data_IF_950959052487
#
_entry.id   IF_950959052487
#
_cell.length_a   1.000
_cell.length_b   1.000
_cell.length_c   1.000
_cell.angle_alpha   90.00
_cell.angle_beta   90.00
_cell.angle_gamma   90.00
#
_symmetry.space_group_name_H-M   'P 1'
#
loop_
_entity.id
_entity.type
_entity.pdbx_description
1 polymer ?
#
# COMPACT_ATOMS: atom_id res chain seq x y z
N UNK A 1 43.57 27.05 -1.63
CA UNK A 1 42.90 26.55 -0.02
C UNK A 1 41.56 27.03 -0.16
N UNK A 2 40.92 26.01 0.69
CA UNK A 2 39.36 26.26 -0.12
C UNK A 2 38.60 27.20 0.53
N UNK A 3 37.73 28.03 -0.06
CA UNK A 3 36.25 28.62 -0.26
C UNK A 3 35.61 27.42 0.71
N UNK A 4 35.38 27.54 2.10
CA UNK A 4 34.45 26.85 2.73
C UNK A 4 33.09 27.31 2.48
N UNK A 5 32.21 26.56 1.03
CA UNK A 5 31.23 27.09 0.53
C UNK A 5 29.86 27.10 1.76
N UNK A 6 29.21 28.07 2.36
CA UNK A 6 28.10 28.05 3.58
C UNK A 6 27.38 27.28 2.30
N UNK A 7 27.17 25.78 3.30
CA UNK A 7 25.88 24.83 2.37
C UNK A 7 24.20 25.34 3.43
N UNK A 8 23.67 26.15 2.26
CA UNK A 8 22.64 27.17 2.40
C UNK A 8 21.93 26.28 4.16
N UNK A 9 21.42 26.76 4.52
CA UNK A 9 20.08 25.99 5.66
C UNK A 9 18.91 25.84 5.14
N UNK A 10 18.44 24.61 5.05
CA UNK A 10 17.30 23.85 4.12
C UNK A 10 16.21 24.52 5.33
N UNK A 11 15.66 25.49 4.45
CA UNK A 11 14.15 25.77 5.42
C UNK A 11 12.95 25.24 4.66
N UNK A 12 12.73 24.36 6.11
CA UNK A 12 11.54 23.93 5.64
C UNK A 12 10.19 24.47 6.37
N UNK A 13 9.38 24.80 5.41
CA UNK A 13 8.30 25.54 5.15
C UNK A 13 6.67 24.16 5.77
N UNK A 14 5.80 24.54 6.53
CA UNK A 14 4.80 23.86 6.64
C UNK A 14 3.86 24.60 5.29
N UNK A 15 3.73 23.74 4.24
CA UNK A 15 2.44 24.02 3.36
C UNK A 15 1.13 24.25 3.73
N UNK A 16 0.14 24.82 4.37
CA UNK A 16 -0.77 24.07 4.68
C UNK A 16 -1.50 24.79 2.98
N UNK A 17 -2.97 23.81 2.44
CA UNK A 17 -3.97 23.74 1.43
C UNK A 17 -4.88 24.74 2.10
N UNK A 18 -5.20 26.19 0.87
CA UNK A 18 -6.38 26.51 1.49
C UNK A 18 -7.37 26.32 1.57
N UNK A 19 -7.89 26.66 2.97
CA UNK A 19 -10.07 25.96 2.74
C UNK A 19 -10.83 27.02 1.65
N UNK A 20 -11.83 27.00 2.03
CA UNK A 20 -12.77 27.74 0.93
C UNK A 20 -13.22 28.86 1.96
N UNK A 21 -13.33 29.20 2.95
CA UNK A 21 -13.48 30.17 3.90
C UNK A 21 -12.32 30.92 3.48
N UNK A 22 -11.13 31.03 3.42
CA UNK A 22 -9.86 31.32 3.48
C UNK A 22 -9.90 31.88 1.67
N UNK A 23 -10.05 31.50 0.90
CA UNK A 23 -10.46 32.30 -0.54
C UNK A 23 -11.88 32.82 -0.51
N UNK A 24 -12.63 32.75 0.01
CA UNK A 24 -13.86 33.19 0.24
C UNK A 24 -13.15 34.97 0.82
N UNK A 25 -12.40 34.99 1.69
CA UNK A 25 -12.08 36.05 2.44
C UNK A 25 -11.12 36.94 1.74
N UNK A 26 -10.25 35.91 0.76
CA UNK A 26 -9.48 36.87 -0.38
C UNK A 26 -10.19 37.56 -1.42
N UNK A 27 -11.12 36.71 -1.93
CA UNK A 27 -11.97 37.38 -2.71
C UNK A 27 -12.74 38.93 -1.97
N UNK A 28 -12.61 38.70 -1.51
CA UNK A 28 -13.40 40.40 -0.61
C UNK A 28 -12.56 41.66 -1.30
N UNK A 29 -11.11 41.33 -1.39
CA UNK A 29 -10.20 42.40 -1.84
C UNK A 29 -10.22 42.55 -3.27
N UNK A 30 -11.20 43.83 -3.89
CA UNK A 30 -10.88 43.78 -5.31
C UNK A 30 -9.44 43.77 -5.85
N UNK A 31 -8.60 44.70 -5.34
CA UNK A 31 -7.33 44.52 -5.71
C UNK A 31 -6.81 43.10 -6.03
N UNK A 32 -7.03 42.14 -5.31
CA UNK A 32 -6.58 40.41 -5.26
C UNK A 32 -7.27 40.07 -6.24
N UNK A 33 -8.95 39.91 -6.36
CA UNK A 33 -10.00 39.12 -7.44
C UNK A 33 -9.57 40.28 -8.91
N UNK A 34 -9.10 41.27 -8.44
CA UNK A 34 -9.06 42.01 -10.33
C UNK A 34 -7.73 41.22 -10.45
N UNK A 35 -6.72 40.80 -10.22
CA UNK A 35 -5.59 39.85 -10.55
C UNK A 35 -6.23 38.09 -10.93
N UNK A 36 -7.10 37.94 -10.16
CA UNK A 36 -7.13 36.38 -10.65
C UNK A 36 -8.81 36.20 -11.43
N UNK A 37 -9.49 37.10 -11.35
CA UNK A 37 -11.03 37.24 -12.04
C UNK A 37 -10.99 36.09 -13.43
N UNK A 38 -10.02 36.51 -14.14
CA UNK A 38 -10.14 35.57 -15.56
C UNK A 38 -9.52 34.04 -15.34
N UNK A 39 -9.18 33.66 -14.41
CA UNK A 39 -8.92 32.46 -13.58
C UNK A 39 -9.92 31.59 -13.13
N UNK A 40 -11.07 32.61 -12.54
CA UNK A 40 -12.33 32.01 -11.99
C UNK A 40 -13.44 32.03 -13.19
N UNK A 41 -13.00 33.08 -14.25
CA UNK A 41 -14.03 32.89 -15.30
C UNK A 41 -15.01 34.09 -15.41
N UNK A 42 -14.47 35.00 -14.60
CA UNK A 42 -14.88 36.41 -14.82
C UNK A 42 -14.06 37.25 -15.93
N UNK A 43 -14.72 37.72 -16.50
CA UNK A 43 -14.07 39.16 -17.52
C UNK A 43 -13.92 40.61 -16.65
N UNK A 44 -14.75 40.66 -16.10
CA UNK A 44 -14.88 42.31 -15.28
C UNK A 44 -14.91 42.20 -14.29
N UNK A 45 -15.22 43.28 -13.57
CA UNK A 45 -15.52 43.09 -11.68
C UNK A 45 -17.03 42.88 -11.55
N UNK A 46 -17.01 41.88 -10.95
CA UNK A 46 -18.17 41.15 -10.43
C UNK A 46 -18.90 41.60 -8.65
N UNK A 47 -19.63 41.62 -8.48
CA UNK A 47 -20.69 41.71 -7.54
C UNK A 47 -19.66 40.48 -6.11
N UNK A 48 -19.68 40.31 -5.41
CA UNK A 48 -19.37 39.93 -3.87
C UNK A 48 -20.01 38.66 -4.54
N UNK A 49 -21.11 38.41 -3.95
CA UNK A 49 -22.10 37.35 -4.26
C UNK A 49 -21.43 36.24 -5.91
N UNK A 50 -21.31 37.05 -6.61
CA UNK A 50 -20.90 35.68 -7.97
C UNK A 50 -19.47 35.94 -7.83
N UNK A 51 -18.50 36.67 -7.19
CA UNK A 51 -16.91 35.85 -7.14
C UNK A 51 -17.42 34.37 -6.11
N UNK A 52 -17.89 34.39 -5.20
CA UNK A 52 -18.36 33.46 -4.19
C UNK A 52 -18.98 32.20 -5.35
N UNK A 53 -20.06 32.71 -5.82
CA UNK A 53 -20.31 31.73 -6.79
C UNK A 53 -19.25 30.42 -8.15
N UNK A 54 -18.40 31.44 -8.45
CA UNK A 54 -17.07 31.24 -9.40
C UNK A 54 -16.27 30.61 -8.59
N UNK A 55 -15.81 31.02 -7.27
CA UNK A 55 -15.15 30.02 -6.44
C UNK A 55 -15.39 28.98 -5.82
N UNK A 56 -16.59 28.94 -5.70
CA UNK A 56 -17.72 27.39 -5.26
C UNK A 56 -17.57 26.34 -6.15
N UNK A 57 -17.97 26.83 -7.65
CA UNK A 57 -17.68 26.14 -8.77
C UNK A 57 -16.04 25.57 -8.77
N UNK A 58 -14.94 26.16 -9.13
CA UNK A 58 -14.05 26.50 -8.82
C UNK A 58 -13.08 25.24 -8.01
N UNK A 59 -13.78 25.55 -6.38
CA UNK A 59 -13.03 24.71 -5.59
C UNK A 59 -13.45 23.37 -5.76
N UNK A 60 -14.56 22.82 -6.46
CA UNK A 60 -15.19 21.26 -6.19
C UNK A 60 -14.10 20.86 -7.21
N UNK A 61 -13.27 21.81 -8.40
CA UNK A 61 -12.06 20.69 -9.14
C UNK A 61 -11.12 20.88 -8.26
N UNK A 62 -10.88 22.13 -7.61
CA UNK A 62 -9.40 22.44 -7.24
C UNK A 62 -8.97 21.92 -5.82
N UNK A 63 -10.27 22.25 -5.82
CA UNK A 63 -9.78 22.15 -3.65
C UNK A 63 -9.05 23.55 -3.50
N UNK A 64 -8.10 22.77 -2.23
CA UNK A 64 -7.18 23.53 -1.46
C UNK A 64 -6.18 24.19 -2.43
N UNK A 65 -5.68 23.95 -3.27
CA UNK A 65 -4.80 23.96 -4.17
C UNK A 65 -4.53 25.57 -5.01
N UNK A 66 -3.74 26.31 -3.77
CA UNK A 66 -4.04 28.12 -4.45
C UNK A 66 -3.56 28.05 -6.07
N UNK A 67 -2.34 27.26 -6.06
CA UNK A 67 -1.83 27.32 -7.95
C UNK A 67 -2.97 26.79 -8.33
N UNK A 68 -3.73 25.90 -8.51
CA UNK A 68 -4.50 25.58 -9.54
C UNK A 68 -5.91 25.95 -9.31
N UNK A 69 -6.42 27.40 -8.38
CA UNK A 69 -7.06 28.25 -7.55
C UNK A 69 -7.08 29.13 -8.74
N UNK A 70 -5.62 29.54 -8.61
CA UNK A 70 -5.46 31.50 -9.05
C UNK A 70 -4.48 31.14 -10.35
N UNK A 71 -3.74 30.37 -10.82
CA UNK A 71 -2.84 30.15 -11.67
C UNK A 71 -3.48 29.65 -13.34
N UNK A 72 -4.18 28.85 -13.12
CA UNK A 72 -4.99 27.99 -14.10
C UNK A 72 -6.64 28.69 -14.29
N UNK A 73 -7.18 28.28 -15.36
CA UNK A 73 -8.22 28.72 -15.93
C UNK A 73 -9.21 27.08 -15.13
N UNK A 74 -10.54 26.87 -14.47
CA UNK A 74 -11.02 25.88 -14.29
C UNK A 74 -11.07 24.86 -15.36
N UNK A 75 -10.75 24.65 -17.01
CA UNK A 75 -10.84 23.98 -18.03
C UNK A 75 -9.35 23.47 -18.11
N UNK A 76 -8.99 24.18 -18.00
CA UNK A 76 -6.96 23.98 -17.46
C UNK A 76 -7.01 22.53 -16.23
N UNK A 77 -7.61 22.79 -15.33
CA UNK A 77 -7.71 22.19 -13.74
C UNK A 77 -8.01 21.11 -13.93
N UNK A 78 -9.53 20.86 -15.10
CA UNK A 78 -10.23 19.67 -15.46
C UNK A 78 -9.35 18.65 -16.00
N UNK A 79 -8.63 19.28 -17.28
CA UNK A 79 -7.82 18.28 -18.00
C UNK A 79 -6.36 18.13 -17.67
N UNK A 80 -5.95 19.13 -16.42
CA UNK A 80 -4.59 18.11 -15.50
C UNK A 80 -5.38 17.42 -14.37
N UNK A 81 -6.40 17.38 -14.76
CA UNK A 81 -6.85 16.48 -13.18
C UNK A 81 -7.28 15.25 -14.15
N UNK A 82 -8.09 15.23 -15.15
CA UNK A 82 -8.19 14.02 -16.24
C UNK A 82 -7.55 13.46 -16.65
N UNK A 83 -6.17 13.84 -17.09
CA UNK A 83 -4.90 13.47 -17.36
C UNK A 83 -4.11 12.30 -15.99
N UNK A 84 -4.39 13.02 -15.26
CA UNK A 84 -4.03 12.64 -13.70
C UNK A 84 -4.94 11.51 -13.08
N UNK A 85 -6.31 11.31 -13.34
CA UNK A 85 -6.58 10.62 -12.98
C UNK A 85 -6.93 9.40 -13.86
N UNK A 86 -6.41 9.47 -15.50
CA UNK A 86 -6.35 8.32 -16.23
C UNK A 86 -4.95 7.76 -16.01
N UNK A 87 -3.76 8.39 -15.33
CA UNK A 87 -2.47 7.86 -14.96
C UNK A 87 -2.96 6.72 -13.68
N UNK A 88 -3.66 7.22 -12.62
CA UNK A 88 -4.42 6.22 -11.81
C UNK A 88 -4.93 5.17 -12.28
N UNK A 89 -6.15 5.09 -13.13
CA UNK A 89 -6.57 3.89 -13.65
C UNK A 89 -8.31 4.31 -12.80
N UNK A 90 -8.34 3.11 -11.57
CA UNK A 90 -8.87 3.29 -10.37
C UNK A 90 -8.91 3.86 -9.41
N UNK A 91 -9.13 5.17 -9.48
CA UNK A 91 -9.17 6.37 -8.37
C UNK A 91 -10.00 5.99 -7.12
N UNK A 92 -10.92 5.08 -6.98
CA UNK A 92 -12.07 4.83 -5.79
C UNK A 92 -10.99 3.72 -5.11
N UNK A 93 -10.58 3.00 -6.44
CA UNK A 93 -9.10 1.86 -5.01
C UNK A 93 -7.70 2.80 -4.76
N UNK A 94 -7.87 3.73 -5.74
CA UNK A 94 -6.17 4.15 -5.08
C UNK A 94 -6.50 5.40 -3.56
N UNK A 95 -7.70 6.06 -3.26
CA UNK A 95 -8.36 6.62 -2.28
C UNK A 95 -8.36 5.43 -1.51
N UNK A 96 -9.20 4.19 -1.65
CA UNK A 96 -9.67 3.74 -0.65
C UNK A 96 -8.66 3.27 0.30
N UNK A 97 -7.23 2.70 -0.67
CA UNK A 97 -5.97 2.78 -0.39
C UNK A 97 -5.24 3.16 1.06
N UNK A 98 -5.32 4.42 0.46
CA UNK A 98 -4.56 5.71 1.06
C UNK A 98 -5.45 5.70 1.93
N UNK A 99 -6.36 5.87 2.13
CA UNK A 99 -7.32 5.94 3.93
C UNK A 99 -6.82 4.37 4.61
N UNK A 100 -7.64 3.38 4.19
CA UNK A 100 -7.34 2.39 4.58
C UNK A 100 -5.96 2.59 5.49
N UNK A 101 -4.79 2.92 4.58
CA UNK A 101 -3.30 2.77 5.66
C UNK A 101 -3.13 3.94 7.02
N UNK A 102 -4.19 5.04 6.99
CA UNK A 102 -4.20 5.87 7.76
C UNK A 102 -5.79 6.16 8.91
N UNK A 103 -6.73 4.90 8.60
CA UNK A 103 -7.80 4.44 9.77
C UNK A 103 -7.29 3.31 10.32
N UNK A 104 -7.71 3.22 11.20
CA UNK A 104 -7.87 1.98 12.51
C UNK A 104 -8.69 0.77 11.92
N UNK A 105 -8.16 -0.42 11.65
CA UNK A 105 -9.14 -1.56 11.90
C UNK A 105 -10.54 -1.06 11.83
N UNK A 106 -10.95 -0.75 13.21
CA UNK A 106 -12.22 -0.56 14.20
C UNK A 106 -12.93 0.29 13.20
N UNK A 107 -12.74 1.11 12.56
CA UNK A 107 -13.03 2.39 11.61
C UNK A 107 -13.04 2.02 10.48
N UNK A 108 -12.62 0.69 9.89
CA UNK A 108 -13.24 0.74 8.14
C UNK A 108 -14.39 0.36 8.31
N UNK A 109 -15.45 0.25 8.93
CA UNK A 109 -16.41 -0.42 8.65
C UNK A 109 -17.63 0.74 8.45
N UNK A 110 -17.02 2.16 8.90
CA UNK A 110 -17.45 3.32 7.95
C UNK A 110 -17.65 3.37 6.40
N UNK A 111 -16.67 3.18 5.69
CA UNK A 111 -15.68 3.06 4.47
C UNK A 111 -16.98 2.01 3.92
N UNK A 112 -17.93 0.95 4.69
CA UNK A 112 -18.68 0.10 3.80
C UNK A 112 -19.47 0.53 2.73
N UNK A 113 -20.36 1.44 3.37
CA UNK A 113 -20.90 1.71 2.40
C UNK A 113 -20.81 2.22 0.38
N UNK A 114 -19.15 2.50 0.35
CA UNK A 114 -18.85 3.47 -0.38
C UNK A 114 -17.94 1.84 -0.98
N UNK A 115 -17.92 0.92 -0.33
CA UNK A 115 -17.16 -0.07 -0.94
C UNK A 115 -17.78 -1.33 -1.49
N UNK A 116 -17.65 -1.59 -2.87
CA UNK A 116 -18.88 -2.85 -3.20
C UNK A 116 -18.35 -3.89 -3.23
N UNK A 117 -17.34 -4.36 -2.57
CA UNK A 117 -17.16 -5.69 -2.19
C UNK A 117 -16.35 -6.02 -0.83
N UNK A 118 -17.22 -7.26 -0.87
CA UNK A 118 -17.04 -7.98 0.73
C UNK A 118 -15.49 -8.60 0.37
N UNK A 119 -14.57 -8.88 -0.36
CA UNK A 119 -12.95 -9.31 -0.45
C UNK A 119 -12.47 -8.10 -0.43
N UNK A 120 -12.24 -6.72 -0.69
CA UNK A 120 -11.73 -5.81 -0.57
C UNK A 120 -11.71 -4.92 0.90
N UNK A 121 -12.27 -5.03 1.54
CA UNK A 121 -13.32 -5.20 2.75
C UNK A 121 -12.61 -5.60 3.58
N UNK A 122 -12.04 -7.19 3.28
CA UNK A 122 -10.94 -7.80 4.14
C UNK A 122 -9.28 -7.42 4.04
N UNK A 123 -8.99 -7.67 2.49
CA UNK A 123 -7.85 -7.21 2.36
C UNK A 123 -7.31 -5.57 3.11
N UNK A 124 -8.62 -4.59 3.27
CA UNK A 124 -8.16 -3.44 3.74
C UNK A 124 -7.99 -3.29 5.44
N UNK A 125 -8.92 -4.43 5.84
CA UNK A 125 -8.64 -4.50 6.98
C UNK A 125 -7.61 -5.44 7.75
N UNK A 126 -6.75 -6.21 7.23
CA UNK A 126 -5.64 -7.02 7.17
C UNK A 126 -4.43 -5.47 7.17
N UNK A 127 -4.60 -4.59 5.90
CA UNK A 127 -3.39 -3.90 6.03
C UNK A 127 -3.74 -2.62 6.86
N UNK A 128 -5.05 -2.56 7.15
CA UNK A 128 -5.36 -1.50 8.42
C UNK A 128 -4.56 -1.92 9.97
N UNK A 129 -4.73 -3.03 9.99
CA UNK A 129 -4.36 -4.15 11.06
C UNK A 129 -3.09 -4.01 11.31
N UNK A 130 -2.47 -4.46 9.99
CA UNK A 130 -0.71 -4.38 10.37
C UNK A 130 -0.12 -2.76 10.63
N UNK A 131 -0.44 -1.91 9.87
CA UNK A 131 -0.42 -0.38 10.02
C UNK A 131 -0.21 0.22 11.77
N UNK A 132 -1.22 -0.14 11.98
CA UNK A 132 -1.88 0.20 13.73
C UNK A 132 -1.95 -1.09 14.68
N UNK A 133 -1.86 -1.68 14.43
CA UNK A 133 -1.64 -2.74 16.01
C UNK A 133 -1.19 -4.26 15.63
N UNK A 134 -0.64 -4.31 14.41
CA UNK A 134 -0.47 -5.23 14.24
C UNK A 134 -1.08 -7.10 13.95
N UNK A 135 -0.70 -7.74 13.04
CA UNK A 135 -1.49 -9.34 13.19
C UNK A 135 -1.93 -10.55 13.66
N UNK A 136 -2.46 -10.71 14.35
CA UNK A 136 -2.55 -12.19 15.70
C UNK A 136 -3.15 -13.13 14.66
N UNK A 137 -2.13 -13.97 14.11
CA UNK A 137 -2.61 -15.07 13.01
C UNK A 137 -2.82 -16.20 13.97
N UNK A 138 -3.81 -17.03 13.52
CA UNK A 138 -3.99 -18.50 14.21
C UNK A 138 -4.02 -19.70 13.15
N UNK A 139 -3.28 -20.60 13.68
CA UNK A 139 -3.63 -22.18 12.46
C UNK A 139 -4.79 -22.92 13.43
N UNK A 140 -4.96 -24.42 12.49
CA UNK A 140 -5.39 -25.79 13.27
C UNK A 140 -4.68 -26.06 13.94
N UNK A 141 -4.46 -26.47 15.39
CA UNK A 141 -4.06 -27.70 15.64
C UNK A 141 -4.27 -29.28 14.66
N UNK A 142 -3.67 -30.61 15.74
CA UNK A 142 -4.10 -31.63 14.94
C UNK A 142 -5.27 -32.43 14.97
N UNK A 143 -6.26 -31.60 16.12
CA UNK A 143 -7.56 -31.82 15.97
C UNK A 143 -8.68 -30.82 15.80
N UNK A 144 -8.34 -30.06 15.04
CA UNK A 144 -8.83 -29.05 14.56
C UNK A 144 -9.45 -27.81 14.92
N UNK A 145 -8.62 -27.63 15.96
CA UNK A 145 -8.81 -26.65 17.27
C UNK A 145 -8.06 -25.22 16.68
N UNK A 146 -9.24 -24.15 16.42
CA UNK A 146 -8.45 -23.08 16.51
C UNK A 146 -7.11 -22.61 17.69
N UNK A 147 -5.84 -22.69 17.16
CA UNK A 147 -4.59 -21.82 18.36
C UNK A 147 -4.00 -20.70 17.31
N UNK A 148 -3.64 -19.69 18.93
CA UNK A 148 -2.70 -18.69 18.47
C UNK A 148 -1.18 -19.30 17.80
N UNK A 149 -1.12 -18.75 16.31
CA UNK A 149 0.44 -19.16 15.73
C UNK A 149 1.11 -18.10 15.71
N UNK A 150 1.23 -17.13 15.28
CA UNK A 150 2.54 -15.81 15.12
C UNK A 150 1.60 -14.63 15.39
N UNK A 151 2.29 -13.77 15.72
CA UNK A 151 1.73 -12.05 16.25
C UNK A 151 2.75 -11.21 15.36
N UNK A 152 2.47 -10.86 13.89
CA UNK A 152 2.86 -10.21 13.21
C UNK A 152 2.65 -8.84 13.90
N UNK A 153 4.26 -8.36 13.82
CA UNK A 153 4.37 -6.60 14.45
C UNK A 153 3.60 -5.44 14.04
N UNK A 154 3.60 -4.66 14.30
CA UNK A 154 3.00 -3.38 12.98
C UNK A 154 4.86 -2.83 12.54
N UNK A 155 4.25 -2.22 11.36
CA UNK A 155 5.33 -2.16 10.52
C UNK A 155 5.40 -1.00 9.88
N UNK A 156 5.76 -0.02 8.87
CA UNK A 156 6.22 0.75 7.73
C UNK A 156 5.74 -0.14 6.52
N UNK A 157 4.58 0.23 6.04
CA UNK A 157 4.60 -0.53 4.79
C UNK A 157 5.00 0.31 3.21
N UNK A 158 6.14 0.00 2.93
CA UNK A 158 6.93 0.43 1.48
C UNK A 158 6.07 0.31 0.48
N UNK A 159 5.83 1.01 -0.06
CA UNK A 159 5.40 0.51 -1.58
C UNK A 159 6.44 0.65 -2.85
N UNK A 160 6.56 -0.52 -3.70
CA UNK A 160 7.73 -0.92 -5.05
C UNK A 160 6.49 -1.22 -6.13
N UNK A 161 7.20 -0.69 -7.14
CA UNK A 161 6.81 -1.11 -8.32
C UNK A 161 6.99 -2.57 -8.51
N UNK A 162 6.04 -3.75 -8.79
CA UNK A 162 6.48 -4.86 -9.04
C UNK A 162 6.77 -5.11 -10.32
N UNK A 163 6.95 -4.00 -10.90
CA UNK A 163 7.38 -4.01 -12.69
C UNK A 163 9.20 -3.32 -12.54
N UNK A 164 9.47 -2.45 -11.46
CA UNK A 164 10.74 -2.16 -11.56
C UNK A 164 11.65 -3.01 -10.53
N UNK A 165 13.20 -2.67 -9.99
CA UNK A 165 13.54 -3.21 -8.85
C UNK A 165 13.29 -2.93 -7.76
N UNK A 166 13.52 -4.09 -6.89
CA UNK A 166 13.06 -3.98 -5.63
C UNK A 166 14.27 -3.57 -4.58
N UNK A 167 15.02 -2.80 -4.06
CA UNK A 167 16.23 -2.23 -3.64
C UNK A 167 15.65 -2.38 -2.31
N UNK A 168 16.64 -3.56 -1.72
CA UNK A 168 16.51 -3.72 -0.10
C UNK A 168 17.82 -2.65 0.33
N UNK A 169 17.25 -1.90 0.87
CA UNK A 169 18.02 -1.09 1.33
C UNK A 169 19.09 -1.69 2.20
N UNK A 170 20.32 -0.89 2.43
CA UNK A 170 21.60 -1.58 3.63
C UNK A 170 21.57 -1.72 4.90
N UNK A 171 20.31 -1.34 5.36
CA UNK A 171 19.65 -1.12 6.99
C UNK A 171 19.52 -2.61 7.47
N UNK A 172 20.02 -3.47 8.16
CA UNK A 172 19.37 -4.96 8.67
C UNK A 172 18.12 -4.55 9.06
N UNK A 173 17.17 -5.52 9.31
CA UNK A 173 16.04 -5.38 9.82
C UNK A 173 14.83 -6.04 9.58
N UNK A 174 13.72 -5.88 9.76
CA UNK A 174 12.39 -6.44 9.72
C UNK A 174 11.31 -5.21 8.71
N UNK A 175 10.87 -5.57 7.19
CA UNK A 175 10.56 -4.19 6.02
C UNK A 175 9.19 -5.24 5.70
N UNK A 176 8.28 -4.39 5.44
CA UNK A 176 6.81 -4.85 5.10
C UNK A 176 6.67 -3.69 3.46
N UNK A 177 6.71 -4.77 2.28
CA UNK A 177 6.75 -3.97 1.28
C UNK A 177 5.09 -4.60 0.57
N UNK A 178 4.45 -3.58 0.17
CA UNK A 178 3.34 -4.04 -0.92
C UNK A 178 3.39 -3.12 -2.69
N UNK A 179 2.97 -3.96 -3.57
CA UNK A 179 3.20 -3.64 -4.67
C UNK A 179 2.35 -2.52 -5.42
N UNK A 180 2.55 -1.34 -6.08
CA UNK A 180 2.06 0.08 -6.52
C UNK A 180 0.65 -0.32 -7.22
N UNK A 181 0.42 -1.13 -8.37
CA UNK A 181 -0.48 -1.48 -8.62
C UNK A 181 -1.27 -2.18 -7.41
N UNK A 182 -2.37 -2.49 -6.62
CA UNK A 182 -2.47 -3.17 -5.50
C UNK A 182 -3.14 -4.67 -5.69
N UNK A 183 -2.83 -5.06 -7.16
CA UNK A 183 -3.41 -6.44 -7.56
C UNK A 183 -2.60 -6.99 -8.89
N UNK A 184 -1.90 -6.05 -8.90
CA UNK A 184 -0.55 -6.81 -10.60
C UNK A 184 0.55 -7.90 -9.29
N UNK A 185 -0.25 -8.78 -8.71
CA UNK A 185 0.44 -9.80 -8.99
C UNK A 185 -0.56 -10.89 -7.90
N UNK A 186 -0.04 -11.99 -7.78
CA UNK A 186 -0.97 -12.85 -6.90
C UNK A 186 -0.32 -13.09 -5.43
N UNK A 187 -0.07 -11.81 -4.99
CA UNK A 187 0.67 -11.46 -3.62
C UNK A 187 0.03 -9.86 -3.29
N UNK A 188 -0.30 -9.84 -2.05
CA UNK A 188 -0.50 -8.34 -1.55
C UNK A 188 0.43 -7.97 -0.52
N UNK A 189 1.34 -8.64 -0.02
CA UNK A 189 2.15 -8.42 0.91
C UNK A 189 3.79 -8.85 0.76
N UNK A 190 4.88 -8.31 0.54
CA UNK A 190 6.04 -9.31 0.77
C UNK A 190 7.00 -8.70 2.35
N UNK A 191 6.98 -9.48 3.10
CA UNK A 191 8.00 -9.08 4.38
C UNK A 191 9.15 -9.80 3.95
N UNK A 192 10.18 -8.94 4.40
CA UNK A 192 11.56 -9.40 4.75
C UNK A 192 12.33 -9.57 6.14
N UNK A 193 12.83 -10.00 6.10
CA UNK A 193 13.74 -9.72 7.62
C UNK A 193 15.66 -10.24 7.08
N UNK A 194 16.04 -8.94 6.88
CA UNK A 194 17.45 -8.60 6.16
C UNK A 194 18.52 -9.00 7.32
N UNK A 195 19.13 -9.62 7.15
CA UNK A 195 20.64 -9.95 8.48
C UNK A 195 21.90 -10.15 7.97
N UNK A 196 22.47 -9.78 8.94
CA UNK A 196 23.92 -9.94 8.37
C UNK A 196 24.53 -11.85 8.71
N UNK A 197 25.17 -12.49 8.19
CA UNK A 197 25.45 -13.52 8.39
C UNK A 197 26.86 -13.58 9.83
N UNK A 198 26.23 -14.19 10.45
CA UNK A 198 26.89 -15.20 12.10
C UNK A 198 27.52 -15.91 11.81
N UNK A 199 28.54 -15.92 12.95
CA UNK A 199 29.67 -17.12 12.79
C UNK A 199 29.08 -18.54 13.14
N UNK A 200 27.38 -18.48 13.63
CA UNK A 200 26.98 -20.41 13.73
C UNK A 200 26.84 -20.51 11.82
N UNK A 201 26.91 -19.82 11.12
CA UNK A 201 26.22 -19.34 9.36
C UNK A 201 27.26 -19.88 8.78
N UNK A 202 28.29 -21.43 9.28
CA UNK A 202 29.33 -21.71 8.92
C UNK A 202 29.35 -21.97 7.54
N UNK A 203 28.38 -22.85 6.75
CA UNK A 203 28.48 -23.29 5.60
C UNK A 203 28.17 -21.67 4.35
N UNK A 204 27.40 -20.59 5.24
CA UNK A 204 27.28 -19.76 4.20
C UNK A 204 28.35 -18.40 3.96
N UNK A 205 28.76 -18.49 5.12
CA UNK A 205 30.40 -17.51 5.67
C UNK A 205 31.56 -18.87 4.38
N UNK A 206 31.53 -19.76 4.32
CA UNK A 206 32.49 -20.66 3.24
C UNK A 206 32.03 -20.91 2.20
N UNK A 207 30.85 -20.43 1.56
CA UNK A 207 29.86 -20.13 0.13
C UNK A 207 30.52 -18.62 0.27
N UNK A 208 31.09 -17.70 0.55
CA UNK A 208 31.01 -16.06 0.57
C UNK A 208 30.39 -15.41 0.81
N UNK A 209 28.70 -15.66 1.20
CA UNK A 209 27.55 -14.83 1.81
C UNK A 209 28.26 -14.06 2.77
N UNK A 210 28.14 -12.70 2.13
CA UNK A 210 28.02 -11.28 3.88
C UNK A 210 26.55 -11.56 4.91
N UNK A 211 25.24 -11.76 3.54
CA UNK A 211 24.33 -11.15 4.35
C UNK A 211 23.49 -12.61 3.74
N UNK A 212 21.90 -12.82 4.77
CA UNK A 212 21.12 -13.75 5.05
C UNK A 212 19.98 -12.94 4.65
N UNK A 213 18.44 -13.43 3.83
CA UNK A 213 16.86 -13.15 3.91
C UNK A 213 16.37 -13.85 4.33
N UNK A 214 15.14 -14.08 4.72
CA UNK A 214 13.94 -14.68 5.10
C UNK A 214 12.76 -13.73 4.00
N UNK A 215 11.66 -14.13 3.21
CA UNK A 215 11.29 -13.91 2.43
C UNK A 215 10.07 -14.40 2.62
N UNK A 216 9.11 -13.50 2.92
CA UNK A 216 7.75 -14.04 3.11
C UNK A 216 6.96 -13.64 2.53
N UNK A 217 5.77 -14.35 1.51
CA UNK A 217 4.91 -13.71 0.55
C UNK A 217 3.77 -14.15 1.57
N UNK A 218 2.72 -12.67 1.21
CA UNK A 218 1.50 -12.93 1.84
C UNK A 218 0.27 -12.64 0.84
N UNK A 219 -0.91 -13.52 0.70
CA UNK A 219 -1.91 -13.19 0.15
C UNK A 219 -2.94 -13.42 0.90
N UNK A 220 -3.53 -12.07 0.89
CA UNK A 220 -4.65 -12.07 1.72
C UNK A 220 -6.39 -12.35 1.17
N UNK A 221 -7.40 -13.30 1.71
CA UNK A 221 -8.12 -13.83 0.31
C UNK A 221 -9.16 -14.68 1.30
N UNK A 222 -10.30 -14.06 0.30
CA UNK A 222 -11.66 -14.41 0.81
C UNK A 222 -12.09 -15.37 0.20
N UNK A 223 -11.34 -15.54 -1.23
CA UNK A 223 -11.50 -17.03 -1.96
C UNK A 223 -11.85 -17.89 -1.47
N UNK A 224 -12.81 -18.79 -2.26
CA UNK A 224 -12.67 -19.98 -1.66
C UNK A 224 -11.86 -21.05 -2.65
N UNK A 225 -11.29 -20.38 -3.61
CA UNK A 225 -10.64 -20.96 -4.80
C UNK A 225 -9.15 -19.59 -4.79
N UNK A 226 -8.91 -19.56 -3.99
CA UNK A 226 -7.89 -18.71 -4.99
C UNK A 226 -6.66 -18.38 -5.54
N UNK A 227 -6.62 -17.74 -6.46
CA UNK A 227 -5.36 -18.45 -7.38
C UNK A 227 -3.95 -18.57 -6.85
N UNK A 228 -2.92 -18.94 -7.62
CA UNK A 228 -1.69 -19.17 -7.22
C UNK A 228 -0.96 -18.80 -8.73
N UNK A 229 -0.86 -17.80 -9.12
CA UNK A 229 0.62 -17.75 -10.33
C UNK A 229 1.67 -17.35 -9.84
N UNK A 230 2.75 -18.65 -9.56
CA UNK A 230 3.41 -18.84 -9.17
C UNK A 230 4.64 -17.78 -10.16
N UNK A 231 4.71 -17.50 -11.32
CA UNK A 231 5.53 -16.55 -11.79
C UNK A 231 5.31 -15.11 -11.17
N UNK A 232 4.53 -14.67 -10.54
CA UNK A 232 4.42 -13.37 -9.92
C UNK A 232 5.36 -13.36 -9.23
N UNK A 233 5.67 -14.83 -7.93
CA UNK A 233 6.31 -15.22 -7.12
C UNK A 233 8.02 -14.85 -7.30
N UNK A 234 8.65 -15.53 -8.17
CA UNK A 234 9.80 -16.08 -8.80
C UNK A 234 10.22 -14.54 -9.29
N UNK A 235 8.83 -13.93 -10.42
CA UNK A 235 9.66 -12.36 -10.64
C UNK A 235 10.15 -11.73 -9.53
N UNK A 236 9.06 -11.07 -8.48
CA UNK A 236 9.74 -10.42 -7.29
C UNK A 236 10.72 -10.89 -7.16
N UNK A 237 10.66 -12.32 -6.57
CA UNK A 237 12.68 -12.97 -5.82
C UNK A 237 13.44 -13.05 -6.29
N UNK A 238 13.25 -13.06 -7.76
CA UNK A 238 14.45 -12.89 -8.74
C UNK A 238 14.92 -11.30 -8.54
N UNK A 239 14.21 -10.17 -8.63
CA UNK A 239 14.25 -8.80 -8.48
C UNK A 239 14.78 -8.25 -6.78
N UNK A 240 14.14 -8.70 -6.04
CA UNK A 240 14.39 -8.96 -4.47
C UNK A 240 16.03 -8.71 -4.59
N UNK A 241 16.43 -10.09 -4.77
CA UNK A 241 18.15 -10.63 -5.18
C UNK A 241 18.48 -9.69 -5.59
N UNK A 242 18.24 -9.08 -6.86
CA UNK A 242 19.21 -8.95 -7.75
C UNK A 242 20.42 -8.40 -7.87
N UNK A 243 20.50 -7.11 -6.85
CA UNK A 243 21.09 -6.12 -6.96
C UNK A 243 22.74 -7.32 -5.48
N UNK A 244 22.33 -8.54 -5.05
CA UNK A 244 22.76 -9.05 -4.36
C UNK A 244 23.34 -10.56 -4.05
N UNK A 245 22.88 -10.52 -5.60
CA UNK A 245 22.80 -12.23 -5.96
C UNK A 245 24.02 -13.18 -5.36
N UNK A 246 24.99 -12.86 -5.62
CA UNK A 246 26.42 -13.37 -5.12
C UNK A 246 26.86 -13.38 -3.84
N UNK A 247 26.59 -12.32 -2.98
CA UNK A 247 26.83 -12.42 -1.84
C UNK A 247 25.72 -12.32 -0.64
N UNK A 248 24.10 -12.85 -0.87
CA UNK A 248 22.91 -12.32 -0.16
C UNK A 248 22.69 -14.31 0.04
N UNK A 249 22.30 -14.55 1.12
CA UNK A 249 21.72 -16.01 1.09
C UNK A 249 20.35 -15.91 1.26
N UNK A 250 19.19 -16.39 0.50
CA UNK A 250 18.26 -16.90 0.87
C UNK A 250 18.04 -18.06 1.85
N UNK A 251 18.08 -17.60 3.63
CA UNK A 251 17.72 -18.42 3.97
C UNK A 251 16.72 -19.29 3.85
N UNK A 252 14.94 -18.70 3.63
CA UNK A 252 14.11 -18.70 3.79
C UNK A 252 12.99 -18.54 2.52
N UNK A 253 11.75 -18.71 1.99
CA UNK A 253 11.35 -18.10 0.97
C UNK A 253 9.70 -19.03 1.28
N UNK A 254 8.67 -18.39 2.32
CA UNK A 254 7.66 -18.81 2.79
C UNK A 254 6.43 -18.27 1.84
N UNK A 255 5.40 -18.85 1.61
CA UNK A 255 4.26 -18.11 1.72
C UNK A 255 2.85 -18.44 2.40
N UNK A 256 2.20 -17.29 2.94
CA UNK A 256 1.14 -17.43 3.60
C UNK A 256 -0.28 -16.89 2.98
N UNK A 257 -1.09 -17.78 3.11
CA UNK A 257 -2.55 -17.43 2.54
C UNK A 257 -3.17 -16.82 3.80
N UNK A 258 -3.62 -15.73 3.84
CA UNK A 258 -4.37 -14.91 5.02
C UNK A 258 -5.97 -15.10 4.52
N UNK A 259 -6.33 -16.09 5.82
CA UNK A 259 -7.67 -16.08 5.51
C UNK A 259 -8.62 -15.32 6.40
N UNK A 260 -10.22 -14.96 6.73
CA UNK A 260 -10.90 -14.42 8.08
C UNK A 260 -10.70 -16.60 8.71
N UNK A 261 -10.48 -16.11 10.19
CA UNK A 261 -10.64 -17.85 10.60
C UNK A 261 -11.74 -18.40 10.74
N UNK A 262 -12.64 -17.90 10.05
CA UNK A 262 -13.69 -18.77 9.93
C UNK A 262 -13.66 -19.91 8.78
N UNK A 263 -12.69 -19.16 7.83
CA UNK A 263 -12.36 -20.04 6.62
C UNK A 263 -11.29 -21.24 6.40
N UNK A 264 -10.30 -21.03 7.54
CA UNK A 264 -9.47 -21.18 8.37
C UNK A 264 -9.15 -22.85 8.07
N UNK A 265 -9.79 -24.12 8.58
CA UNK A 265 -10.36 -25.16 8.82
C UNK A 265 -10.30 -25.87 7.25
N UNK A 266 -11.67 -25.22 6.21
CA UNK A 266 -11.80 -25.70 5.06
C UNK A 266 -10.63 -25.13 3.65
N UNK A 267 -9.85 -24.32 3.91
CA UNK A 267 -8.91 -23.57 3.46
C UNK A 267 -7.98 -24.85 2.42
N UNK A 268 -8.03 -24.94 1.17
CA UNK A 268 -7.16 -25.32 0.19
C UNK A 268 -6.01 -24.29 -0.07
N UNK A 269 -4.84 -25.39 0.09
CA UNK A 269 -3.83 -24.50 -0.37
C UNK A 269 -3.51 -24.55 -1.98
N UNK A 270 -3.96 -23.52 -2.88
CA UNK A 270 -3.79 -23.88 -4.67
C UNK A 270 -2.27 -24.32 -5.14
N UNK A 271 -1.59 -24.71 -4.51
CA UNK A 271 -0.37 -24.81 -4.96
C UNK A 271 0.28 -26.24 -4.36
N UNK A 272 1.07 -27.19 -5.30
CA UNK A 272 2.09 -28.37 -4.44
C UNK A 272 3.53 -27.76 -3.98
N UNK A 273 4.20 -28.82 -3.23
CA UNK A 273 5.53 -28.56 -2.52
C UNK A 273 6.32 -28.47 -3.80
N UNK A 274 6.04 -29.31 -4.86
CA UNK A 274 7.29 -30.10 -5.67
C UNK A 274 7.26 -28.23 -6.77
N UNK A 275 6.17 -27.74 -7.18
CA UNK A 275 6.09 -26.68 -7.87
C UNK A 275 6.60 -25.90 -7.34
N UNK A 276 6.27 -25.15 -5.92
CA UNK A 276 6.87 -24.47 -5.26
C UNK A 276 8.04 -24.08 -5.59
N UNK A 277 8.99 -25.40 -4.90
CA UNK A 277 10.14 -25.46 -4.84
C UNK A 277 10.73 -25.44 -6.24
N UNK A 278 10.17 -26.18 -6.96
CA UNK A 278 10.92 -26.10 -8.39
C UNK A 278 11.08 -24.45 -8.83
N UNK A 279 9.84 -23.67 -8.31
CA UNK A 279 10.29 -22.35 -8.59
C UNK A 279 11.26 -21.41 -7.80
N UNK A 280 11.09 -21.43 -6.65
CA UNK A 280 12.11 -21.03 -5.87
C UNK A 280 13.72 -21.14 -6.49
N UNK A 281 13.74 -22.56 -6.42
CA UNK A 281 15.13 -23.29 -6.97
C UNK A 281 15.76 -22.96 -8.18
N UNK A 282 14.93 -22.34 -9.24
CA UNK A 282 15.20 -21.81 -10.62
C UNK A 282 15.84 -20.56 -10.36
N UNK A 283 15.19 -19.69 -9.33
CA UNK A 283 15.73 -18.08 -9.31
C UNK A 283 17.26 -18.04 -8.15
N UNK A 284 16.87 -19.00 -7.16
CA UNK A 284 17.83 -18.86 -6.09
C UNK A 284 19.15 -19.74 -6.43
N UNK A 285 20.46 -19.46 -6.49
CA UNK A 285 21.62 -19.81 -6.52
C UNK A 285 21.76 -20.54 -5.48
N UNK A 286 21.35 -22.17 -5.47
CA UNK A 286 22.12 -22.77 -4.11
C UNK A 286 23.80 -23.41 -4.36
N UNK A 287 24.19 -22.37 -3.43
CA UNK A 287 25.96 -22.37 -3.23
C UNK A 287 26.14 -24.09 -2.43
N UNK A 288 25.24 -24.86 -2.32
CA UNK A 288 25.37 -25.97 -1.38
C UNK A 288 24.88 -25.24 0.45
N UNK A 289 24.07 -24.53 0.42
CA UNK A 289 23.51 -24.01 1.60
C UNK A 289 22.19 -24.46 1.36
N UNK A 290 21.41 -24.51 2.43
CA UNK A 290 20.06 -24.83 2.69
C UNK A 290 19.13 -24.16 2.55
N UNK A 291 18.15 -23.50 1.90
CA UNK A 291 17.33 -22.84 1.94
C UNK A 291 15.80 -23.46 2.71
N UNK A 292 15.17 -23.16 3.59
CA UNK A 292 13.85 -23.31 3.76
C UNK A 292 12.49 -23.06 2.92
N UNK A 293 11.78 -23.71 2.78
CA UNK A 293 10.42 -23.40 1.84
C UNK A 293 9.44 -24.17 2.71
N UNK A 294 8.52 -22.70 2.88
CA UNK A 294 7.24 -23.39 3.54
C UNK A 294 6.10 -22.54 2.58
N UNK A 295 4.85 -23.47 2.92
CA UNK A 295 3.89 -22.66 2.38
C UNK A 295 2.68 -22.78 3.47
N UNK A 296 1.84 -22.02 3.74
CA UNK A 296 1.02 -21.87 5.08
C UNK A 296 -0.31 -21.41 5.00
N UNK A 297 -1.44 -21.61 5.73
CA UNK A 297 -2.65 -20.78 5.44
C UNK A 297 -2.47 -20.37 7.03
N UNK A 298 -2.97 -19.02 7.19
CA UNK A 298 -3.57 -18.70 8.87
C UNK A 298 -4.69 -17.60 8.85
N UNK A 299 -5.19 -18.43 9.78
CA UNK A 299 -6.50 -17.34 9.88
C UNK A 299 -6.20 -15.92 10.79
N UNK A 300 -7.14 -15.14 10.60
CA UNK A 300 -7.47 -13.92 11.26
C UNK A 300 -8.63 -13.30 11.62
N UNK A 301 -8.40 -12.94 12.66
CA UNK A 301 -10.09 -12.39 13.16
C UNK A 301 -10.88 -11.55 12.76
N UNK A 302 -11.74 -11.50 11.84
CA UNK A 302 -12.42 -10.63 11.16
C UNK A 302 -14.22 -10.54 11.09
N UNK A 303 -14.65 -9.56 12.30
CA UNK A 303 -15.53 -9.59 12.25
C UNK A 303 -16.61 -8.38 10.88
N UNK A 304 -17.21 -9.03 10.05
CA UNK A 304 -17.80 -8.00 9.58
C UNK A 304 -19.22 -7.39 9.91
N UNK A 305 -19.32 -6.26 10.25
CA UNK A 305 -20.90 -5.66 10.33
C UNK A 305 -21.42 -6.42 9.40
N UNK A 306 -22.51 -6.77 9.77
CA UNK A 306 -23.75 -7.27 8.53
C UNK A 306 -24.34 -5.86 8.54
N UNK A 307 -24.16 -4.73 7.55
CA UNK A 307 -25.32 -3.54 6.86
C UNK A 307 -26.79 -4.11 6.67
N UNK A 308 -26.83 -5.37 7.09
CA UNK A 308 -28.38 -6.01 6.31
C UNK A 308 -29.78 -4.96 6.96
N UNK A 309 -29.33 -3.98 8.10
CA UNK A 309 -30.23 -3.42 8.39
C UNK A 309 -30.73 -2.18 8.45
N UNK A 310 -29.99 -1.05 6.90
CA UNK A 310 -30.08 -0.33 6.80
C UNK A 310 -31.40 -0.09 5.15
N UNK A 311 -32.85 -0.26 5.23
CA UNK A 311 -33.74 -0.31 4.74
C UNK A 311 -33.67 0.73 4.41
N UNK A 312 -33.47 1.49 3.04
CA UNK A 312 -33.98 2.40 2.71
C UNK A 312 -34.81 2.97 2.89
N UNK A 313 -35.54 4.10 3.97
CA UNK A 313 -36.75 4.67 3.90
C UNK A 313 -36.63 5.52 2.31
N UNK A 314 -37.47 5.24 1.44
CA UNK A 314 -37.68 5.87 0.20
C UNK A 314 -38.75 6.77 1.23
N UNK A 315 -38.11 7.95 1.17
CA UNK A 315 -38.98 9.13 1.42
C UNK A 315 -40.01 9.85 0.08
N UNK A 316 -41.18 9.68 0.39
CA UNK A 316 -42.47 9.98 -0.90
C UNK A 316 -42.29 11.83 -0.78
#
# INVERSE_FOLDING_TARGET
MPISSCVQDEQKFELHSWTLKEYQEALKNDVFFNHVKEMLGANSLVPICERLELLADKFFVVGGSSGMMFDVTAEVAMSKLDSSLDLVGDVVQCVTENISLRIRPENLNALTPYLAKNGQMFELWFFSSLVHGGVQCYTTDENGNCIEADLWSTGVLERFNPDGDIHLNSSLGQRWFTPRPWSSGDYDVVFTHYQSIVDSDIEAKRMGFTSKINVRFIQVTRSDTPSFKIDFFKTCLRRLIAEKKNSLWIRSVEVFFVVPIAKLKDFIIPVGESEFRDAVESVVMAKGVLIVLSIRVVGIKYEQRDITGAKRQKTR
#
